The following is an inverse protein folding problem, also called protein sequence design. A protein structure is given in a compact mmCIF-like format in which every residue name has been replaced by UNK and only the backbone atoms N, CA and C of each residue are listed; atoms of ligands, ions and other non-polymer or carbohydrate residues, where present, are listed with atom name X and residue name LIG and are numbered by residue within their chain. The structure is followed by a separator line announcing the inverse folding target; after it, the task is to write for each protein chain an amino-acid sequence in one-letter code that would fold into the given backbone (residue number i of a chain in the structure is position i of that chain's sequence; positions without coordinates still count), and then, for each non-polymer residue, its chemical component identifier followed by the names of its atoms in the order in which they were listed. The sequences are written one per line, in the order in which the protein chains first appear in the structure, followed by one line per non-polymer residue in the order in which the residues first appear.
data_IF_163875081269
#
_entry.id   IF_163875081269
#
_cell.length_a   1.000
_cell.length_b   1.000
_cell.length_c   1.000
_cell.angle_alpha   90.00
_cell.angle_beta   90.00
_cell.angle_gamma   90.00
#
_symmetry.space_group_name_H-M   'P 1'
#
loop_
_entity.id
_entity.type
_entity.pdbx_description
1 polymer ?
#
# COMPACT_ATOMS: atom_id res chain seq x y z
N UNK A 1 4.85 8.29 15.50
CA UNK A 1 4.84 8.81 14.15
C UNK A 1 4.47 8.14 12.82
N UNK A 2 4.29 6.61 13.42
CA UNK A 2 3.50 5.26 12.35
C UNK A 2 2.45 5.22 13.12
N UNK A 3 1.66 5.04 12.47
CA UNK A 3 0.25 4.15 12.97
C UNK A 3 -0.33 3.22 11.77
N UNK A 4 -0.87 2.08 12.20
CA UNK A 4 -1.82 1.36 11.15
C UNK A 4 -2.93 1.62 11.37
N UNK A 5 -3.13 1.66 10.54
CA UNK A 5 -4.96 1.40 10.01
C UNK A 5 -5.78 0.15 9.70
N UNK A 6 -6.50 -0.26 10.34
CA UNK A 6 -7.44 -1.73 9.87
C UNK A 6 -8.18 -1.18 9.52
N UNK A 7 -9.17 -1.85 7.80
CA UNK A 7 -10.68 -1.67 7.82
C UNK A 7 -11.22 -3.03 7.53
N UNK A 8 -12.41 -3.65 7.35
CA UNK A 8 -13.09 -4.66 7.01
C UNK A 8 -14.34 -5.08 6.27
N UNK A 9 -14.27 -5.48 5.83
CA UNK A 9 -14.82 -6.15 4.17
C UNK A 9 -15.79 -7.25 5.32
N UNK A 10 -17.12 -7.58 4.65
CA UNK A 10 -17.84 -9.13 4.74
C UNK A 10 -17.86 -9.45 3.58
N UNK A 11 -17.10 -10.43 3.32
CA UNK A 11 -16.61 -11.52 1.95
C UNK A 11 -18.07 -12.94 2.23
N UNK A 12 -19.01 -12.93 1.46
CA UNK A 12 -19.65 -14.15 1.28
C UNK A 12 -18.39 -15.76 1.29
N UNK A 13 -18.61 -16.40 2.80
CA UNK A 13 -17.54 -17.27 2.66
C UNK A 13 -16.36 -17.24 3.37
N UNK A 14 -15.97 -15.89 3.39
CA UNK A 14 -14.58 -15.34 4.70
C UNK A 14 -15.01 -14.68 5.62
N UNK A 15 -16.32 -14.12 5.93
CA UNK A 15 -16.92 -13.18 6.76
C UNK A 15 -15.59 -11.70 6.67
N UNK A 16 -15.39 -10.88 7.65
CA UNK A 16 -15.03 -9.92 8.15
C UNK A 16 -13.52 -9.96 8.07
N UNK A 17 -13.18 -10.17 6.76
CA UNK A 17 -11.40 -9.62 6.04
C UNK A 17 -10.94 -8.24 6.92
N UNK A 18 -10.00 -8.48 6.92
CA UNK A 18 -9.07 -7.18 7.77
C UNK A 18 -8.04 -6.80 6.25
N UNK A 19 -8.14 -6.02 6.15
CA UNK A 19 -7.02 -4.89 5.58
C UNK A 19 -6.08 -4.06 6.56
N UNK A 20 -5.28 -3.95 6.62
CA UNK A 20 -4.17 -3.43 6.80
C UNK A 20 -3.47 -1.95 5.98
N UNK A 21 -3.38 -0.74 5.95
CA UNK A 21 -2.66 0.23 5.78
C UNK A 21 -1.90 0.92 6.76
N UNK A 22 -0.85 1.85 6.57
CA UNK A 22 -0.39 2.90 7.77
C UNK A 22 -0.47 4.27 6.78
N UNK A 23 -0.66 5.00 8.35
CA UNK A 23 -0.54 6.70 8.55
C UNK A 23 0.63 7.23 9.31
N UNK A 24 1.32 8.27 7.88
CA UNK A 24 2.87 8.57 8.43
C UNK A 24 3.16 9.82 8.99
N UNK A 25 3.43 10.10 9.86
CA UNK A 25 4.03 11.60 10.08
C UNK A 25 4.95 11.89 9.75
N UNK A 26 4.99 12.89 9.19
CA UNK A 26 6.69 13.42 8.81
C UNK A 26 6.61 14.86 8.49
N UNK A 27 7.25 15.89 10.10
CA UNK A 27 7.18 16.76 9.92
C UNK A 27 5.41 17.49 10.51
N UNK A 28 5.26 18.37 9.51
CA UNK A 28 3.57 19.12 9.23
C UNK A 28 2.81 18.52 8.69
N UNK A 29 2.94 17.15 8.08
CA UNK A 29 2.25 16.53 7.02
C UNK A 29 2.42 15.08 7.22
N UNK A 30 0.82 14.50 6.96
CA UNK A 30 0.52 12.94 6.67
C UNK A 30 0.95 12.44 5.10
N UNK A 31 1.37 11.10 5.49
CA UNK A 31 1.37 10.53 4.30
C UNK A 31 0.67 9.17 4.42
N UNK A 32 0.02 8.76 3.83
CA UNK A 32 -1.04 7.25 3.86
C UNK A 32 -0.39 6.27 2.88
N UNK A 33 -0.37 4.97 3.34
CA UNK A 33 -0.25 4.03 2.43
C UNK A 33 -1.37 3.22 2.72
N UNK A 34 -1.88 2.82 1.83
CA UNK A 34 -3.16 1.83 1.14
C UNK A 34 -4.20 2.64 1.28
N UNK A 35 -5.51 2.48 0.97
CA UNK A 35 -6.76 2.54 1.35
C UNK A 35 -7.25 1.82 2.74
N UNK A 36 -8.59 2.26 2.91
CA UNK A 36 -9.61 1.36 3.32
C UNK A 36 -10.07 0.22 2.05
N UNK A 37 -11.17 -0.84 2.37
CA UNK A 37 -11.88 -1.52 1.28
C UNK A 37 -12.41 -0.39 0.45
N UNK A 38 -13.29 0.98 1.86
CA UNK A 38 -14.48 1.24 0.57
C UNK A 38 -14.18 2.86 0.91
N UNK A 39 -14.63 3.84 0.34
CA UNK A 39 -14.46 5.05 0.52
C UNK A 39 -15.03 5.71 1.51
N UNK A 40 -15.93 5.40 2.36
CA UNK A 40 -16.63 5.26 3.50
C UNK A 40 -15.65 5.26 4.48
N UNK A 41 -14.71 3.86 4.55
CA UNK A 41 -14.24 3.72 5.15
C UNK A 41 -13.02 4.56 5.59
N UNK A 42 -12.35 5.06 4.09
CA UNK A 42 -11.24 5.70 3.96
C UNK A 42 -11.48 7.44 4.22
N UNK A 43 -12.93 7.64 4.36
CA UNK A 43 -13.12 8.85 4.62
C UNK A 43 -13.12 8.93 5.70
N UNK A 44 -13.73 7.82 6.81
CA UNK A 44 -13.32 7.29 8.25
C UNK A 44 -11.81 7.91 8.82
N UNK A 45 -10.66 7.30 7.96
CA UNK A 45 -9.31 7.38 8.40
C UNK A 45 -8.83 8.67 8.11
N UNK A 46 -9.62 9.35 7.42
CA UNK A 46 -9.70 10.97 7.02
C UNK A 46 -9.41 11.65 7.97
N UNK A 47 -10.91 11.62 8.78
CA UNK A 47 -11.99 11.83 9.99
C UNK A 47 -10.72 11.44 11.23
N UNK A 48 -10.44 10.46 11.20
CA UNK A 48 -9.55 10.34 12.30
C UNK A 48 -8.25 10.62 12.40
N UNK A 49 -7.44 10.94 11.22
CA UNK A 49 -5.75 11.55 10.85
C UNK A 49 -6.30 13.43 11.13
N UNK A 50 -7.43 13.48 10.88
CA UNK A 50 -7.80 15.16 11.42
C UNK A 50 -8.13 15.10 12.99
N UNK A 51 -8.94 14.20 13.51
CA UNK A 51 -8.79 13.97 14.77
C UNK A 51 -7.92 14.20 15.82
N UNK A 52 -6.81 13.04 15.01
CA UNK A 52 -6.23 12.85 16.71
C UNK A 52 -4.40 13.07 16.15
N UNK A 53 -4.77 13.65 14.84
CA UNK A 53 -3.08 14.16 14.26
C UNK A 53 -3.50 15.68 14.01
N UNK A 54 -4.68 15.75 13.53
CA UNK A 54 -4.60 17.41 12.98
C UNK A 54 -3.75 18.28 11.95
N UNK A 55 -3.34 17.10 10.69
CA UNK A 55 -2.18 17.61 10.08
C UNK A 55 -2.70 17.34 8.37
N UNK A 56 -2.69 17.94 7.62
CA UNK A 56 -3.02 17.62 5.97
C UNK A 56 -2.57 16.43 5.53
N UNK A 57 -2.84 15.50 4.99
CA UNK A 57 -2.85 14.46 4.33
C UNK A 57 -2.30 14.94 2.99
N UNK A 58 -0.73 15.14 2.88
CA UNK A 58 -0.06 15.48 1.44
C UNK A 58 -0.45 14.42 0.47
N UNK A 59 -0.15 12.94 0.67
CA UNK A 59 -0.53 12.12 -0.55
C UNK A 59 -0.78 10.86 -0.14
N UNK A 60 -0.95 9.85 -1.26
CA UNK A 60 -1.29 8.46 -0.54
C UNK A 60 -0.32 7.61 -1.83
N UNK A 61 -0.16 6.53 -0.99
CA UNK A 61 0.50 5.52 -1.84
C UNK A 61 -0.05 4.61 -1.92
N UNK A 62 -0.74 3.46 -2.84
CA UNK A 62 -1.49 2.22 -2.97
C UNK A 62 -0.68 1.37 -3.51
N UNK A 63 -0.52 -0.16 -2.82
CA UNK A 63 0.33 -1.00 -3.49
C UNK A 63 0.21 -1.75 -4.32
N UNK A 64 -1.41 -1.78 -4.69
CA UNK A 64 -1.54 -2.64 -5.98
C UNK A 64 -3.46 -2.75 -6.24
N UNK A 65 -3.53 -3.10 -7.37
CA UNK A 65 -5.15 -2.62 -8.09
C UNK A 65 -5.87 -3.84 -7.40
N UNK A 66 -5.95 -4.30 -6.01
CA UNK A 66 -7.22 -4.44 -5.83
C UNK A 66 -7.96 -3.76 -4.83
N UNK A 67 -8.98 -4.02 -4.35
CA UNK A 67 -10.51 -3.23 -3.53
C UNK A 67 -9.81 -3.25 -2.26
N UNK A 68 -8.78 -4.02 -1.79
CA UNK A 68 -8.30 -3.63 -0.35
C UNK A 68 -7.69 -2.85 -0.12
N UNK A 69 -6.44 -2.23 -1.26
CA UNK A 69 -5.77 -1.20 -1.38
C UNK A 69 -6.35 0.09 -2.08
N UNK A 70 -7.33 -0.23 -3.08
CA UNK A 70 -7.54 0.85 -3.79
C UNK A 70 -9.26 1.02 -3.60
N UNK A 71 -9.57 0.58 -2.93
CA UNK A 71 -11.29 0.76 -3.13
C UNK A 71 -11.75 1.91 -2.46
N UNK A 72 -11.21 3.08 -1.96
CA UNK A 72 -11.23 4.07 -1.62
C UNK A 72 -10.05 5.44 -2.23
N UNK A 73 -10.44 5.29 -3.18
CA UNK A 73 -9.47 6.08 -4.25
C UNK A 73 -10.43 7.35 -4.50
N UNK A 74 -11.71 7.40 -4.62
CA UNK A 74 -12.69 8.56 -4.79
C UNK A 74 -12.79 9.10 -3.85
N UNK A 75 -12.50 8.80 -2.18
CA UNK A 75 -12.59 9.82 -1.08
C UNK A 75 -11.01 10.56 -1.02
N UNK A 76 -10.20 9.75 -1.01
CA UNK A 76 -8.72 10.72 -1.74
C UNK A 76 -9.02 11.57 -2.16
N UNK A 77 -9.61 11.54 -3.68
CA UNK A 77 -9.23 12.41 -4.62
C UNK A 77 -11.00 13.87 -4.28
N UNK A 78 -11.77 13.35 -3.93
CA UNK A 78 -12.84 14.29 -2.85
C UNK A 78 -11.68 14.85 -2.20
N UNK A 79 -11.08 15.04 -1.05
CA UNK A 79 -10.34 15.28 -0.43
C UNK A 79 -9.12 16.10 -1.09
N UNK A 80 -9.05 16.04 -2.28
CA UNK A 80 -7.58 16.67 -2.81
C UNK A 80 -6.12 15.89 -2.40
N UNK A 81 -6.36 15.02 -1.67
CA UNK A 81 -4.90 13.93 -2.06
C UNK A 81 -4.67 13.79 -3.28
N UNK A 82 -3.04 14.02 -3.13
CA UNK A 82 -2.48 13.63 -4.08
C UNK A 82 -2.59 11.68 -4.16
N UNK A 83 -2.58 11.26 -5.21
CA UNK A 83 -2.51 9.95 -5.23
C UNK A 83 -1.27 8.86 -6.11
N UNK A 84 -0.93 7.95 -5.28
CA UNK A 84 0.28 7.54 -6.11
C UNK A 84 0.00 5.84 -6.62
N UNK A 85 0.17 5.63 -7.84
CA UNK A 85 0.38 3.66 -7.45
C UNK A 85 1.68 3.75 -8.33
N UNK A 86 1.70 2.29 -7.99
CA UNK A 86 2.71 1.40 -9.58
C UNK A 86 1.42 1.96 -10.84
N UNK A 87 2.65 2.21 -11.83
CA UNK A 87 2.17 2.11 -13.80
C UNK A 87 1.31 1.37 -14.09
N UNK A 88 1.79 -0.33 -13.53
CA UNK A 88 0.91 -0.94 -13.75
C UNK A 88 -0.26 -0.83 -13.05
N UNK A 89 -0.18 -0.64 -11.66
CA UNK A 89 -1.42 -0.85 -11.38
C UNK A 89 -2.81 0.03 -11.66
N UNK A 90 -2.59 1.14 -11.78
CA UNK A 90 -3.07 2.49 -12.70
C UNK A 90 -3.82 2.03 -14.11
N UNK A 91 -3.00 1.21 -14.77
CA UNK A 91 -3.24 0.21 -15.81
C UNK A 91 -4.53 -0.36 -15.48
N UNK A 92 -4.21 -1.51 -14.20
CA UNK A 92 -5.18 -2.68 -14.13
C UNK A 92 -6.44 -2.01 -13.53
N UNK A 93 -5.99 -1.27 -12.41
CA UNK A 93 -7.29 -0.62 -11.46
C UNK A 93 -8.99 -0.53 -12.88
N UNK A 94 -9.07 0.00 -13.73
CA UNK A 94 -9.84 0.32 -14.70
C UNK A 94 -10.66 -1.52 -14.39
N UNK A 95 -9.78 -2.26 -14.91
CA UNK A 95 -10.35 -3.63 -15.38
C UNK A 95 -10.59 -4.31 -14.10
N UNK A 96 -10.17 -3.65 -13.06
CA UNK A 96 -10.71 -4.28 -11.56
C UNK A 96 -12.00 -3.66 -10.94
N UNK A 97 -12.44 -2.77 -11.30
CA UNK A 97 -13.50 -1.58 -11.29
C UNK A 97 -13.19 -0.36 -10.09
N UNK A 98 -11.70 -0.47 -10.48
CA UNK A 98 -11.05 0.70 -9.35
C UNK A 98 -10.56 2.13 -9.92
N UNK A 99 -10.55 2.81 -9.14
CA UNK A 99 -10.42 4.37 -9.69
C UNK A 99 -8.85 4.49 -9.68
N UNK A 100 -8.06 4.79 -10.64
CA UNK A 100 -6.75 4.70 -10.95
C UNK A 100 -6.22 5.98 -9.95
N UNK A 101 -5.33 5.64 -9.74
CA UNK A 101 -4.27 6.85 -9.01
C UNK A 101 -3.69 7.71 -9.43
N UNK A 102 -3.76 9.55 -9.64
CA UNK A 102 -3.10 10.56 -10.55
C UNK A 102 -1.75 10.42 -10.51
N UNK A 103 -1.16 9.64 -10.27
CA UNK A 103 0.50 9.69 -10.43
C UNK A 103 0.31 7.94 -10.64
N UNK A 104 1.36 8.06 -11.52
CA UNK A 104 2.51 6.77 -12.02
C UNK A 104 3.76 6.66 -11.51
N UNK A 105 3.99 5.43 -10.49
CA UNK A 105 5.28 5.39 -10.06
C UNK A 105 5.77 4.55 -10.64
N UNK A 106 7.43 4.86 -11.29
CA UNK A 106 8.13 4.14 -12.22
C UNK A 106 9.52 3.29 -11.54
N UNK A 107 9.66 2.17 -11.72
CA UNK A 107 10.99 1.53 -11.24
C UNK A 107 12.04 1.29 -12.28
N UNK A 108 13.36 1.48 -11.54
CA UNK A 108 14.60 0.89 -11.95
C UNK A 108 14.74 -0.52 -11.92
N UNK A 109 15.21 -0.98 -13.05
CA UNK A 109 15.73 -2.57 -12.93
C UNK A 109 15.83 -3.24 -11.82
N UNK A 110 16.50 -1.84 -10.60
CA UNK A 110 16.75 -2.97 -9.32
C UNK A 110 15.59 -2.93 -8.75
N UNK A 111 14.24 -2.39 -9.29
CA UNK A 111 13.11 -2.39 -7.73
C UNK A 111 12.80 -1.03 -7.26
N UNK A 112 13.80 -0.19 -7.16
CA UNK A 112 13.93 1.26 -6.80
C UNK A 112 13.10 2.06 -7.26
N UNK A 113 12.02 2.70 -6.55
CA UNK A 113 11.33 3.70 -7.56
C UNK A 113 12.04 4.69 -7.79
N UNK A 114 11.78 5.39 -9.28
CA UNK A 114 12.50 6.61 -9.65
C UNK A 114 11.87 7.95 -9.13
N UNK A 115 12.67 8.26 -8.59
CA UNK A 115 12.69 9.68 -7.42
C UNK A 115 11.90 10.81 -8.24
N UNK A 116 12.37 10.77 -9.57
CA UNK A 116 11.36 11.76 -10.24
C UNK A 116 9.77 11.71 -10.39
N UNK A 117 9.11 10.39 -9.80
CA UNK A 117 8.10 9.63 -9.83
C UNK A 117 6.79 9.77 -8.62
N UNK A 118 8.29 10.03 -7.40
CA UNK A 118 8.29 10.01 -6.23
C UNK A 118 8.46 11.24 -5.48
N UNK A 119 8.35 12.44 -5.57
CA UNK A 119 8.57 13.38 -5.72
C UNK A 119 7.49 13.87 -3.85
N UNK A 120 8.91 14.25 -2.76
CA UNK A 120 8.42 14.83 -1.32
C UNK A 120 7.59 13.36 -0.81
N UNK A 121 7.91 12.29 -1.49
CA UNK A 121 7.80 11.00 -0.71
C UNK A 121 8.19 11.12 0.81
N UNK A 122 9.76 11.66 1.29
CA UNK A 122 9.86 11.67 2.48
C UNK A 122 10.62 11.04 3.26
N UNK A 123 10.25 10.42 4.39
CA UNK A 123 10.93 8.59 4.92
C UNK A 123 9.92 7.55 4.25
N UNK A 124 8.86 7.45 3.44
CA UNK A 124 8.58 6.56 2.73
C UNK A 124 9.56 6.01 1.02
N UNK A 125 10.27 5.19 1.63
CA UNK A 125 11.15 4.40 0.66
C UNK A 125 10.04 3.30 -0.72
N UNK A 126 9.53 3.32 -1.38
CA UNK A 126 8.94 2.56 -2.40
C UNK A 126 10.01 1.46 -3.07
N UNK A 127 9.32 0.19 -3.02
CA UNK A 127 10.48 -0.18 -3.75
C UNK A 127 9.46 -1.91 -4.26
N UNK A 128 9.62 -1.68 -5.63
CA UNK A 128 9.12 -3.41 -6.44
C UNK A 128 10.01 -4.22 -5.99
N UNK A 129 9.53 -5.33 -5.50
CA UNK A 129 10.39 -7.09 -5.33
C UNK A 129 9.79 -7.73 -6.43
N UNK A 130 9.15 -7.36 -8.07
CA UNK A 130 8.89 -7.99 -8.67
C UNK A 130 7.37 -8.88 -8.66
N UNK A 131 7.12 -9.59 -9.72
CA UNK A 131 5.25 -9.83 -9.41
C UNK A 131 5.03 -11.40 -8.20
N UNK A 132 4.24 -11.52 -7.59
CA UNK A 132 4.15 -12.33 -6.41
C UNK A 132 2.50 -12.13 -6.31
N UNK A 133 1.64 -11.64 -5.55
CA UNK A 133 0.73 -11.65 -4.91
C UNK A 133 0.04 -11.15 -6.26
N UNK A 134 0.27 -9.95 -6.77
CA UNK A 134 -0.20 -9.55 -8.14
C UNK A 134 1.16 -8.97 -9.07
N UNK A 135 0.88 -9.07 -10.18
CA UNK A 135 2.01 -8.20 -11.08
C UNK A 135 2.45 -7.58 -10.98
N UNK A 136 1.74 -6.46 -10.08
CA UNK A 136 2.06 -4.89 -9.91
C UNK A 136 2.62 -4.57 -8.61
N UNK A 137 2.06 -5.56 -7.30
CA UNK A 137 2.50 -4.93 -5.82
C UNK A 137 3.80 -4.81 -5.45
N UNK A 138 3.80 -3.59 -5.12
CA UNK A 138 4.77 -2.76 -4.72
C UNK A 138 4.87 -2.85 -3.10
N UNK A 139 6.05 -2.14 -2.18
CA UNK A 139 6.06 -2.62 -1.02
C UNK A 139 6.34 -1.43 -0.29
N UNK A 140 6.61 -0.99 0.86
CA UNK A 140 7.24 0.20 1.06
C UNK A 140 7.97 0.32 2.86
N UNK A 141 8.88 0.45 2.51
CA UNK A 141 9.85 0.76 4.19
C UNK A 141 9.45 2.22 4.85
N UNK A 142 9.60 2.51 5.91
CA UNK A 142 9.68 3.50 6.39
C UNK A 142 10.70 4.06 6.98
N UNK A 143 11.83 5.04 6.27
CA UNK A 143 13.14 5.59 6.79
C UNK A 143 13.19 6.35 8.23
N UNK A 144 13.98 6.11 8.65
CA UNK A 144 14.16 6.55 10.43
C UNK A 144 13.14 5.78 11.53
N UNK A 145 13.07 4.17 10.58
CA UNK A 145 12.32 3.63 11.31
C UNK A 145 13.11 2.09 11.43
N UNK A 146 12.03 1.06 12.08
CA UNK A 146 12.34 -0.72 11.76
C UNK A 146 11.29 -1.13 11.32
N UNK A 147 10.45 -0.37 10.21
CA UNK A 147 9.20 -0.58 10.01
C UNK A 147 9.50 -0.75 8.47
N UNK A 148 9.06 -2.34 7.89
CA UNK A 148 8.68 -2.23 6.57
C UNK A 148 6.82 -3.17 6.01
N UNK A 149 6.74 -2.13 5.19
CA UNK A 149 5.15 -2.63 4.60
C UNK A 149 5.61 -3.72 3.74
N UNK A 150 4.85 -4.38 3.42
CA UNK A 150 4.68 -6.08 3.02
C UNK A 150 3.21 -5.83 1.99
N UNK A 151 2.49 -5.41 2.48
CA UNK A 151 1.00 -5.13 2.01
C UNK A 151 0.58 -6.59 1.44
N UNK A 152 0.13 -6.99 1.03
CA UNK A 152 -0.37 -8.15 0.55
C UNK A 152 0.93 -9.18 -0.27
N UNK A 153 1.66 -8.93 -0.10
CA UNK A 153 3.09 -10.57 -0.67
C UNK A 153 3.19 -10.75 0.51
N UNK A 154 3.48 -10.57 1.42
CA UNK A 154 3.61 -11.00 2.56
C UNK A 154 2.69 -11.33 3.39
N UNK A 155 2.93 -12.98 4.71
CA UNK A 155 2.29 -13.13 5.27
C UNK A 155 2.57 -13.38 6.60
N UNK A 156 2.21 -13.86 7.68
CA UNK A 156 2.32 -13.70 9.34
C UNK A 156 3.16 -14.99 9.31
N UNK A 157 4.13 -15.25 10.62
CA UNK A 157 4.89 -16.68 10.21
C UNK A 157 4.10 -18.08 10.45
N UNK A 158 3.12 -17.85 10.97
CA UNK A 158 1.97 -18.92 11.04
C UNK A 158 1.10 -18.92 10.32
N UNK A 159 1.00 -18.50 8.64
CA UNK A 159 0.01 -18.33 7.91
C UNK A 159 -0.13 -19.63 7.44
N UNK A 160 -1.22 -20.00 7.06
CA UNK A 160 -1.75 -21.67 6.60
C UNK A 160 -1.33 -21.63 4.78
N UNK A 161 -2.13 -20.49 4.70
CA UNK A 161 -1.99 -20.07 2.81
C UNK A 161 -1.58 -18.84 3.13
N UNK A 162 -1.07 -18.68 1.19
CA UNK A 162 -0.90 -17.34 0.78
C UNK A 162 -2.35 -16.12 0.60
N UNK A 163 -3.02 -16.58 1.57
CA UNK A 163 -4.37 -15.60 0.79
C UNK A 163 -5.12 -16.20 -0.82
N UNK A 164 -5.03 -15.02 -1.27
CA UNK A 164 -5.67 -14.70 -2.18
C UNK A 164 -4.56 -15.06 -3.80
N UNK A 165 -4.81 -16.19 -3.99
CA UNK A 165 -4.12 -16.44 -5.22
C UNK A 165 -4.49 -16.19 -6.80
N UNK A 166 -5.38 -15.59 -7.06
CA UNK A 166 -6.31 -15.52 -8.38
C UNK A 166 -5.22 -15.02 -9.21
N UNK A 167 -4.47 -13.91 -8.90
CA UNK A 167 -3.51 -12.81 -9.33
C UNK A 167 -2.07 -13.23 -9.38
N UNK A 168 -2.16 -14.29 -8.67
CA UNK A 168 -0.54 -14.26 -8.33
C UNK A 168 0.13 -14.85 -8.94
N UNK A 169 1.53 -14.14 -9.39
CA UNK A 169 2.45 -15.11 -10.23
C UNK A 169 3.06 -16.47 -9.27
N UNK A 170 2.76 -17.14 -9.27
CA UNK A 170 3.18 -18.58 -8.52
C UNK A 170 4.66 -18.91 -8.86
N UNK A 171 5.24 -18.39 -9.68
CA UNK A 171 6.45 -19.05 -10.49
C UNK A 171 7.51 -18.35 -9.56
N UNK A 172 7.42 -16.53 -9.39
CA UNK A 172 7.95 -15.46 -8.99
C UNK A 172 7.94 -15.28 -7.15
N UNK A 173 6.84 -15.49 -7.15
CA UNK A 173 6.67 -14.72 -5.59
C UNK A 173 7.41 -15.22 -4.81
N UNK A 174 8.23 -16.56 -4.54
CA UNK A 174 9.37 -16.81 -3.55
C UNK A 174 10.56 -15.94 -4.03
N UNK A 175 10.91 -15.41 -4.95
CA UNK A 175 12.24 -14.37 -5.39
C UNK A 175 11.58 -12.96 -4.79
N UNK A 176 10.19 -13.15 -5.22
CA UNK A 176 9.82 -11.57 -4.74
C UNK A 176 9.84 -11.44 -3.15
N UNK A 177 9.20 -12.41 -2.55
CA UNK A 177 8.97 -12.05 -1.10
C UNK A 177 10.27 -12.03 -0.57
N UNK A 178 11.78 -12.80 -0.92
CA UNK A 178 13.01 -12.30 -0.41
C UNK A 178 13.52 -11.57 -0.97
N UNK A 179 13.07 -10.99 -2.02
CA UNK A 179 13.21 -9.47 -2.86
C UNK A 179 12.86 -7.95 -1.73
N UNK A 180 11.58 -8.44 -1.13
CA UNK A 180 11.80 -7.44 -0.22
C UNK A 180 12.07 -7.53 0.77
N UNK A 181 12.99 -8.93 1.75
CA UNK A 181 13.70 -8.85 3.00
C UNK A 181 15.34 -8.33 2.36
N UNK A 182 15.39 -8.17 1.30
CA UNK A 182 17.04 -7.80 0.70
C UNK A 182 16.97 -6.12 0.53
N UNK A 183 15.66 -5.66 0.38
CA UNK A 183 15.32 -4.23 0.26
C UNK A 183 15.55 -3.15 1.41
N UNK A 184 15.00 -4.51 2.86
CA UNK A 184 14.88 -3.37 3.42
C UNK A 184 15.27 -4.49 4.58
N UNK A 185 16.79 -4.71 4.47
CA UNK A 185 17.55 -5.39 6.03
C UNK A 185 17.75 -5.31 7.15
N UNK A 186 17.26 -3.94 7.45
CA UNK A 186 17.59 -3.50 9.12
C UNK A 186 15.56 -3.31 9.62
N UNK A 187 14.47 -4.19 8.66
CA UNK A 187 13.23 -4.00 9.62
C UNK A 187 13.25 -4.96 10.32
N UNK A 188 12.64 -4.61 11.46
CA UNK A 188 12.45 -5.99 12.59
C UNK A 188 10.62 -5.76 12.53
N UNK A 189 10.07 -4.79 12.09
CA UNK A 189 8.65 -4.42 12.30
C UNK A 189 8.09 -5.13 10.49
N UNK A 190 7.40 -6.20 10.25
CA UNK A 190 6.75 -6.25 9.15
C UNK A 190 5.96 -6.42 9.28
N UNK A 191 4.42 -5.04 8.51
CA UNK A 191 3.31 -5.25 8.95
C UNK A 191 2.71 -5.80 7.21
N UNK A 192 1.54 -6.37 7.54
CA UNK A 192 1.17 -7.07 6.26
C UNK A 192 -1.02 -6.23 6.01
#
# INVERSE_FOLDING_TARGET
NVWQHTSYLDMPGFGAVASNGLIVRDGGRVLLVDTAWTDDQTAQILNWIKQEINLPVALAVVTHAHQDKMGGMDALHAAGIATYANALSNQLAPQEGLVAAQHSLTFAANGWVEPATAPNFGPLKVFYPGPGHTSDNITVGIDGTDIAFGGCLIKDSKAKSLGNLGDADTEHYAASARAFGAAFPKASMIVM
#
